data_IF_080815000943
#
_entry.id   IF_080815000943
#
_cell.length_a   1.000
_cell.length_b   1.000
_cell.length_c   1.000
_cell.angle_alpha   90.00
_cell.angle_beta   90.00
_cell.angle_gamma   90.00
#
_symmetry.space_group_name_H-M   'P 1'
#
loop_
_entity.id
_entity.type
_entity.pdbx_description
1 polymer ?
#
# COMPACT_ATOMS: atom_id res chain seq x y z
N UNK A 1 11.62 -1.52 -9.41
CA UNK A 1 10.46 -1.00 -9.29
C UNK A 1 9.35 -1.90 -8.98
N UNK A 2 8.07 -1.21 -8.59
CA UNK A 2 7.30 -2.56 -8.13
C UNK A 2 6.06 -2.35 -9.08
N UNK A 3 5.30 -3.52 -9.44
CA UNK A 3 4.50 -3.83 -10.60
C UNK A 3 3.10 -3.80 -9.74
N UNK A 4 2.06 -2.67 -10.08
CA UNK A 4 1.07 -2.65 -9.31
C UNK A 4 -0.33 -2.84 -10.16
N UNK A 5 -1.49 -3.76 -9.91
CA UNK A 5 -2.80 -3.73 -10.64
C UNK A 5 -3.40 -3.01 -10.03
N UNK A 6 -3.80 -1.93 -11.29
CA UNK A 6 -5.02 -0.69 -10.51
C UNK A 6 -6.34 -1.40 -11.01
N UNK A 7 -6.97 -1.62 -9.93
CA UNK A 7 -8.87 -2.04 -9.78
C UNK A 7 -9.71 -1.25 -9.94
N UNK A 8 -9.32 -0.11 -9.07
CA UNK A 8 -10.18 1.12 -8.65
C UNK A 8 -9.52 2.34 -8.80
N UNK A 9 -10.57 3.15 -9.20
CA UNK A 9 -10.32 4.84 -9.32
C UNK A 9 -11.48 5.53 -8.62
N UNK A 10 -10.80 6.72 -7.67
CA UNK A 10 -12.18 6.79 -6.69
C UNK A 10 -12.71 7.93 -7.46
N UNK A 11 -14.06 7.67 -6.88
CA UNK A 11 -15.02 8.44 -7.58
C UNK A 11 -15.15 8.47 -9.45
N UNK A 12 -14.85 7.53 -9.43
CA UNK A 12 -14.97 7.19 -11.12
C UNK A 12 -16.05 5.88 -11.23
N UNK A 13 -16.82 5.46 -11.95
CA UNK A 13 -17.41 3.86 -12.52
C UNK A 13 -16.40 2.97 -12.30
N UNK A 14 -16.68 1.17 -12.24
CA UNK A 14 -15.67 0.24 -12.12
C UNK A 14 -14.88 0.16 -13.31
N UNK A 15 -13.68 0.47 -13.24
CA UNK A 15 -12.78 -0.30 -14.46
C UNK A 15 -13.26 -1.73 -14.89
N UNK A 16 -13.24 -1.14 -16.65
CA UNK A 16 -13.94 -2.61 -17.60
C UNK A 16 -12.93 -3.22 -17.95
N UNK A 17 -11.57 -2.83 -17.74
CA UNK A 17 -10.77 -3.36 -18.22
C UNK A 17 -9.03 -3.53 -17.02
N UNK A 18 -8.31 -4.12 -17.77
CA UNK A 18 -6.66 -4.62 -17.36
C UNK A 18 -6.18 -3.51 -17.32
N UNK A 19 -5.80 -3.12 -16.22
CA UNK A 19 -4.58 -1.71 -15.94
C UNK A 19 -3.68 -2.35 -15.19
N UNK A 20 -2.83 -1.53 -15.09
CA UNK A 20 -0.97 -1.93 -14.49
C UNK A 20 -0.48 -0.90 -14.59
N UNK A 21 -0.09 -0.34 -13.48
CA UNK A 21 1.09 0.52 -13.16
C UNK A 21 2.87 0.33 -12.47
N UNK A 22 3.32 1.27 -12.47
CA UNK A 22 4.79 0.72 -12.01
C UNK A 22 5.30 2.13 -10.77
N UNK A 23 5.35 1.62 -9.76
CA UNK A 23 6.43 2.30 -8.35
C UNK A 23 7.23 2.11 -8.49
N UNK A 24 7.73 3.19 -9.27
CA UNK A 24 9.63 3.50 -8.69
C UNK A 24 9.27 4.15 -7.55
N UNK A 25 10.65 3.36 -7.31
CA UNK A 25 11.63 3.69 -5.55
C UNK A 25 11.46 5.83 -5.50
N UNK A 26 11.81 6.29 -6.30
CA UNK A 26 11.76 7.49 -6.66
C UNK A 26 10.72 8.18 -5.96
N UNK A 27 9.40 7.62 -6.22
CA UNK A 27 7.88 8.07 -6.85
C UNK A 27 7.36 7.36 -4.86
N UNK A 28 8.24 7.08 -4.35
CA UNK A 28 7.41 6.79 -2.80
C UNK A 28 7.55 7.69 -1.67
N UNK A 29 8.50 8.36 -1.79
CA UNK A 29 9.25 9.21 -0.74
C UNK A 29 10.33 10.43 -0.66
N UNK A 30 10.13 11.73 -0.28
CA UNK A 30 11.15 12.64 -0.38
C UNK A 30 12.20 12.03 0.42
N UNK A 31 12.28 11.47 1.24
CA UNK A 31 13.06 10.71 2.45
C UNK A 31 13.66 9.81 1.39
N UNK A 32 15.62 9.19 1.53
CA UNK A 32 16.15 7.98 1.09
C UNK A 32 15.08 6.61 1.64
N UNK A 33 15.12 5.61 0.43
CA UNK A 33 14.38 4.18 0.64
C UNK A 33 15.37 3.91 0.31
N UNK A 34 15.91 2.49 1.06
CA UNK A 34 17.01 1.64 0.89
C UNK A 34 16.39 0.46 -0.18
N UNK A 35 15.06 0.04 0.25
CA UNK A 35 14.51 -0.90 -0.69
C UNK A 35 13.07 -0.66 -0.79
N UNK A 36 12.34 -0.83 -1.96
CA UNK A 36 10.63 -0.99 -1.63
C UNK A 36 10.06 -1.80 -0.60
N UNK A 37 10.83 -2.81 -0.49
CA UNK A 37 10.15 -4.22 0.06
C UNK A 37 9.67 -3.59 1.84
N UNK A 38 10.58 -2.17 2.06
CA UNK A 38 10.39 -1.84 3.51
C UNK A 38 9.13 -0.77 3.30
N UNK A 39 8.42 -0.52 2.51
CA UNK A 39 7.65 0.40 1.51
C UNK A 39 5.86 -0.19 1.46
N UNK A 40 6.41 -1.13 0.35
CA UNK A 40 5.05 -2.43 -0.33
C UNK A 40 5.88 -3.48 -0.37
N UNK A 41 4.75 -4.61 -0.11
CA UNK A 41 4.78 -6.04 -0.13
C UNK A 41 4.14 -6.47 -1.28
N UNK A 42 3.91 -7.25 -1.53
CA UNK A 42 3.02 -8.77 -2.58
C UNK A 42 2.11 -8.93 -2.14
N UNK A 43 0.96 -8.72 -2.50
CA UNK A 43 -0.48 -8.24 -1.92
C UNK A 43 -0.71 -7.41 -0.77
N UNK A 44 0.10 -6.71 -0.70
CA UNK A 44 -0.44 -5.54 -0.08
C UNK A 44 -1.63 -4.72 -1.10
N UNK A 45 -2.78 -4.14 -0.62
CA UNK A 45 -3.64 -2.80 -1.38
C UNK A 45 -3.13 -1.66 -1.35
N UNK A 46 -2.94 -0.45 -2.53
CA UNK A 46 -2.06 0.74 -1.74
C UNK A 46 -2.88 1.84 -2.35
N UNK A 47 -3.36 2.87 -1.61
CA UNK A 47 -3.62 3.96 -2.45
C UNK A 47 -2.71 4.86 -3.45
N UNK A 48 -2.94 5.11 -4.54
CA UNK A 48 -2.18 5.95 -4.88
C UNK A 48 -2.39 6.93 -5.45
N UNK A 49 -1.34 8.11 -6.28
CA UNK A 49 -1.54 8.64 -7.42
C UNK A 49 -0.84 8.45 -8.78
N UNK A 50 -1.56 8.35 -10.02
CA UNK A 50 -1.48 8.09 -11.03
C UNK A 50 -0.87 9.61 -12.01
N UNK A 51 0.43 9.61 -12.09
CA UNK A 51 0.76 10.57 -12.88
C UNK A 51 0.99 11.01 -14.24
N UNK A 52 0.20 9.95 -14.58
CA UNK A 52 0.32 10.55 -16.20
C UNK A 52 -0.74 9.85 -17.16
N UNK A 53 -1.13 10.49 -17.85
CA UNK A 53 -2.80 9.98 -18.64
C UNK A 53 -2.54 8.41 -19.81
N UNK A 54 -1.23 8.16 -20.34
CA UNK A 54 -0.83 7.25 -20.95
C UNK A 54 -0.27 5.80 -20.66
N UNK A 55 -0.72 4.68 -21.32
CA UNK A 55 0.19 3.52 -20.49
C UNK A 55 1.98 4.00 -20.84
N UNK A 56 2.81 3.09 -20.64
CA UNK A 56 2.80 2.88 -19.05
C UNK A 56 2.61 3.80 -17.98
N UNK A 57 1.52 3.17 -17.13
CA UNK A 57 1.54 3.90 -15.69
C UNK A 57 2.27 4.56 -14.96
N UNK A 58 2.91 5.74 -14.73
CA UNK A 58 3.37 6.05 -13.52
C UNK A 58 2.58 6.24 -11.79
N UNK A 59 2.61 5.04 -11.24
CA UNK A 59 1.98 5.80 -9.80
C UNK A 59 3.03 6.31 -8.67
N UNK A 60 3.05 6.98 -8.05
CA UNK A 60 3.31 7.78 -6.73
C UNK A 60 2.40 7.31 -5.83
N UNK A 61 3.45 7.19 -4.60
CA UNK A 61 2.56 7.45 -3.26
C UNK A 61 3.11 8.31 -2.33
N UNK A 62 3.78 9.19 -3.32
CA UNK A 62 4.33 10.36 -1.96
C UNK A 62 3.15 11.42 -1.54
N UNK A 63 3.37 11.50 -0.29
CA UNK A 63 2.17 12.49 0.64
C UNK A 63 1.63 11.53 1.78
N UNK A 64 0.95 11.70 2.52
CA UNK A 64 0.47 11.32 3.80
C UNK A 64 -0.89 10.51 3.35
N UNK A 65 -1.67 11.06 2.54
CA UNK A 65 -2.70 9.89 2.12
C UNK A 65 -2.26 9.07 1.24
N UNK A 66 -1.25 8.96 0.51
CA UNK A 66 -0.69 7.54 -0.09
C UNK A 66 0.09 6.59 0.63
N UNK A 67 0.10 5.34 0.22
CA UNK A 67 0.41 4.15 0.97
C UNK A 67 -0.60 2.96 0.78
N UNK A 68 0.39 1.89 1.72
CA UNK A 68 -0.16 1.14 2.06
C UNK A 68 -1.52 1.42 2.83
N UNK A 69 -2.73 1.01 2.42
CA UNK A 69 -3.94 0.80 3.06
C UNK A 69 -4.84 -0.16 4.37
N UNK A 70 -3.96 -1.70 3.39
CA UNK A 70 -4.24 -2.62 4.04
C UNK A 70 -3.02 -3.74 3.51
N UNK A 71 -2.74 -4.44 4.41
CA UNK A 71 -1.53 -5.23 4.31
C UNK A 71 -1.86 -7.16 5.06
N UNK A 72 -1.00 -7.77 4.74
CA UNK A 72 -1.35 -8.95 5.60
C UNK A 72 -0.10 -9.69 5.83
N UNK A 73 0.06 -10.63 6.99
CA UNK A 73 1.65 -10.71 7.86
C UNK A 73 2.06 -11.59 6.34
N UNK A 74 3.60 -11.28 6.33
CA UNK A 74 4.33 -11.75 5.45
C UNK A 74 4.37 -13.59 5.43
N UNK A 75 4.55 -13.69 7.17
CA UNK A 75 4.20 -15.40 7.37
C UNK A 75 2.95 -16.16 7.80
N UNK A 76 2.46 -15.45 7.81
CA UNK A 76 1.01 -16.38 8.35
C UNK A 76 -0.76 -15.43 7.89
N UNK A 77 0.07 -14.84 7.17
CA UNK A 77 -1.27 -13.92 6.15
C UNK A 77 -2.84 -13.56 7.09
N UNK A 78 -2.07 -13.23 8.64
CA UNK A 78 -2.89 -12.69 9.16
C UNK A 78 -2.99 -10.92 9.10
N UNK A 79 -4.47 -10.43 8.73
CA UNK A 79 -4.12 -9.17 8.80
C UNK A 79 -3.60 -8.21 9.65
N UNK A 80 -2.74 -7.27 9.08
CA UNK A 80 -2.14 -6.37 9.99
C UNK A 80 -2.45 -5.26 10.88
N UNK A 81 -2.35 -4.67 11.95
CA UNK A 81 -3.07 -3.98 12.79
C UNK A 81 -1.96 -2.88 12.92
N UNK A 82 -2.54 -1.23 12.52
CA UNK A 82 -2.10 -0.28 12.62
C UNK A 82 -1.04 -0.04 14.14
N UNK A 83 -0.13 -0.08 15.08
CA UNK A 83 0.13 0.24 16.15
C UNK A 83 1.25 1.07 16.58
N UNK A 84 1.24 2.36 16.66
CA UNK A 84 2.14 3.13 16.78
C UNK A 84 2.97 3.51 15.63
N UNK A 85 2.53 4.07 14.44
CA UNK A 85 3.00 3.54 13.70
C UNK A 85 3.56 2.83 12.87
N UNK A 86 3.55 1.39 13.22
CA UNK A 86 4.07 0.09 12.69
C UNK A 86 2.96 -0.56 12.26
N UNK A 87 3.31 -1.97 11.68
CA UNK A 87 2.26 -2.45 11.57
C UNK A 87 2.62 -3.89 12.38
N UNK A 88 1.56 -4.54 12.82
CA UNK A 88 2.12 -5.53 13.50
C UNK A 88 0.99 -6.79 13.81
N UNK A 89 1.27 -7.45 13.95
CA UNK A 89 0.70 -9.18 13.30
C UNK A 89 0.40 -9.88 14.78
N UNK A 90 -1.23 -9.93 15.02
CA UNK A 90 -1.82 -10.09 16.33
C UNK A 90 -1.51 -11.56 16.35
N UNK A 91 -1.32 -12.01 15.47
CA UNK A 91 -0.89 -13.65 15.47
C UNK A 91 0.03 -14.34 15.89
N UNK A 92 0.99 -13.86 14.94
CA UNK A 92 2.44 -14.30 14.88
C UNK A 92 3.58 -13.29 15.91
N UNK A 93 2.69 -11.93 16.40
CA UNK A 93 3.95 -10.74 17.21
C UNK A 93 4.61 -10.36 16.38
N UNK A 94 4.88 -10.68 14.82
CA UNK A 94 6.00 -9.80 13.80
C UNK A 94 5.46 -8.53 13.70
N UNK A 95 6.37 -7.60 13.63
CA UNK A 95 6.71 -6.35 13.80
C UNK A 95 7.17 -6.41 12.13
N UNK A 96 6.32 -5.23 11.00
CA UNK A 96 6.66 -5.38 9.47
C UNK A 96 6.72 -3.86 9.09
N UNK A 97 7.73 -3.47 8.86
CA UNK A 97 7.88 -1.80 8.01
C UNK A 97 7.28 -1.82 6.61
N UNK A 98 5.93 -0.91 6.22
CA UNK A 98 5.33 -0.44 5.01
C UNK A 98 5.08 1.40 5.27
N UNK A 99 4.83 1.49 3.93
CA UNK A 99 4.68 2.66 3.96
C UNK A 99 3.51 3.06 4.10
N UNK A 100 2.25 3.63 5.18
CA UNK A 100 1.22 3.31 5.35
C UNK A 100 0.50 4.60 5.10
N UNK A 101 -0.58 4.59 4.16
CA UNK A 101 -1.36 5.67 4.14
C UNK A 101 -2.03 6.10 5.50
N UNK A 102 -2.55 7.44 5.31
CA UNK A 102 -3.35 7.75 6.37
C UNK A 102 -5.07 6.99 6.95
N UNK A 103 -5.65 6.49 5.27
CA UNK A 103 -6.66 5.94 5.61
C UNK A 103 -6.58 4.62 6.21
N UNK A 104 -5.69 3.90 6.80
CA UNK A 104 -5.20 2.43 6.73
C UNK A 104 -6.25 2.17 7.28
N UNK A 105 -6.51 0.88 6.94
CA UNK A 105 -7.93 0.29 7.54
C UNK A 105 -7.85 0.20 9.00
N UNK A 106 -7.88 0.28 9.90
CA UNK A 106 -8.12 0.33 11.33
C UNK A 106 -9.73 -0.51 11.83
N UNK A 107 -8.53 -2.57 11.53
CA UNK A 107 -9.19 -2.87 12.08
C UNK A 107 -9.78 -2.74 13.78
N UNK A 108 -10.98 -1.69 13.88
CA UNK A 108 -11.49 -1.99 15.53
C UNK A 108 -11.91 -2.95 15.98
N UNK A 109 -11.09 -3.73 16.90
CA UNK A 109 -11.22 -4.72 17.57
C UNK A 109 -12.53 -4.23 18.02
N UNK A 110 -13.71 -4.73 17.98
CA UNK A 110 -14.92 -5.02 18.53
C UNK A 110 -14.33 -5.88 19.72
N UNK A 111 -13.83 -4.94 20.90
CA UNK A 111 -13.76 -5.96 22.18
C UNK A 111 -15.06 -6.61 22.34
N UNK A 112 -16.09 -7.48 22.55
CA UNK A 112 -16.55 -7.83 23.38
C UNK A 112 -16.69 -9.00 24.00
#
# INVERSE_FOLDING_TARGET
YAAVKIFEVEGKPPLTGLFSGILHISQVSTSFVRTLYDVVRIGDIIRAQVLNRAPLYQISIRGREFGVVYALCSECLTPLVLRSLQLFCPKCRRVEKRKVAFSYYMVRRSSA
#
